data_IF_356161659827
#
_entry.id   IF_356161659827
#
_cell.length_a   1.000
_cell.length_b   1.000
_cell.length_c   1.000
_cell.angle_alpha   90.00
_cell.angle_beta   90.00
_cell.angle_gamma   90.00
#
_symmetry.space_group_name_H-M   'P 1'
#
loop_
_entity.id
_entity.type
_entity.pdbx_description
1 polymer ?
#
# COMPACT_ATOMS: atom_id res chain seq x y z
N UNK A 1 4.37 -3.54 24.04
CA UNK A 1 4.80 -1.91 23.62
C UNK A 1 3.67 -1.18 22.90
N UNK A 2 3.50 0.10 23.06
CA UNK A 2 3.01 1.15 22.55
C UNK A 2 3.35 2.17 22.08
N UNK A 3 2.99 1.83 20.72
CA UNK A 3 3.85 3.07 19.92
C UNK A 3 2.68 4.58 19.03
N UNK A 4 3.04 5.26 19.98
CA UNK A 4 2.13 6.06 20.09
C UNK A 4 2.08 7.21 18.15
N UNK A 5 0.95 7.38 17.65
CA UNK A 5 0.76 7.98 16.40
C UNK A 5 1.90 8.75 16.05
N UNK A 6 2.83 10.07 17.30
CA UNK A 6 3.94 10.52 16.24
C UNK A 6 5.37 9.91 16.96
N UNK A 7 5.46 8.51 17.06
CA UNK A 7 6.28 7.86 16.96
C UNK A 7 6.57 7.16 15.75
N UNK A 8 6.00 6.92 14.88
CA UNK A 8 5.70 6.07 13.53
C UNK A 8 6.85 7.25 12.81
N UNK A 9 7.35 6.46 12.31
CA UNK A 9 8.48 6.69 10.88
C UNK A 9 7.56 7.01 9.52
N UNK A 10 7.34 8.26 9.53
CA UNK A 10 6.85 8.56 8.51
C UNK A 10 7.53 8.83 7.39
N UNK A 11 7.44 8.76 5.88
CA UNK A 11 7.87 8.65 4.64
C UNK A 11 6.85 9.30 2.91
N UNK A 12 7.73 10.42 2.45
CA UNK A 12 6.70 10.94 1.47
C UNK A 12 7.79 10.13 0.27
N UNK A 13 7.37 9.40 -0.37
CA UNK A 13 7.54 8.72 -1.35
C UNK A 13 7.06 9.25 -3.00
N UNK A 14 8.01 9.96 -3.74
CA UNK A 14 7.71 10.29 -5.07
C UNK A 14 7.80 9.52 -5.86
N UNK A 15 6.89 9.72 -7.29
CA UNK A 15 6.38 8.59 -8.10
C UNK A 15 7.23 7.01 -8.11
N UNK A 16 6.42 6.84 -7.09
CA UNK A 16 6.24 5.33 -6.31
C UNK A 16 6.27 4.14 -7.91
N UNK A 17 7.53 3.19 -7.86
CA UNK A 17 7.20 2.33 -9.60
C UNK A 17 6.54 3.66 -10.43
N UNK A 18 7.34 4.53 -10.64
CA UNK A 18 6.94 5.03 -11.65
C UNK A 18 5.84 5.97 -11.82
N UNK A 19 4.87 6.18 -11.39
CA UNK A 19 3.64 6.50 -10.86
C UNK A 19 3.73 7.76 -11.16
N UNK A 20 2.55 8.97 -10.94
CA UNK A 20 2.36 9.93 -10.81
C UNK A 20 2.10 10.29 -9.71
N UNK A 21 2.91 11.74 -8.76
CA UNK A 21 2.41 12.45 -7.73
C UNK A 21 3.27 11.59 -6.54
N UNK A 22 2.42 11.71 -5.54
CA UNK A 22 3.24 10.73 -4.00
C UNK A 22 2.48 9.35 -3.59
N UNK A 23 3.03 9.16 -2.28
CA UNK A 23 2.19 9.08 -1.19
C UNK A 23 3.11 9.00 -0.05
N UNK A 24 2.22 8.75 0.87
CA UNK A 24 2.57 8.91 2.72
C UNK A 24 2.92 7.94 3.23
N UNK A 25 3.80 7.26 3.51
CA UNK A 25 3.90 5.72 3.88
C UNK A 25 3.89 6.23 5.32
N UNK A 26 3.48 5.72 6.46
CA UNK A 26 3.41 5.76 7.91
C UNK A 26 3.50 4.44 8.46
N UNK A 27 4.50 3.70 8.74
CA UNK A 27 5.03 3.01 8.87
C UNK A 27 4.91 2.39 10.45
N UNK A 28 3.94 1.10 10.52
CA UNK A 28 3.47 1.08 12.01
C UNK A 28 4.10 -0.43 12.78
N UNK A 29 5.08 -0.36 12.23
CA UNK A 29 6.60 -1.56 12.49
C UNK A 29 7.70 -0.64 12.29
N UNK A 30 8.32 -0.69 13.00
CA UNK A 30 9.70 0.00 12.05
C UNK A 30 11.11 -1.33 11.63
N UNK A 31 10.75 -2.13 11.76
CA UNK A 31 11.47 -2.89 11.01
C UNK A 31 10.52 -4.53 10.66
N UNK A 32 11.04 -5.57 10.10
CA UNK A 32 10.45 -6.77 9.74
C UNK A 32 10.58 -7.96 11.05
N UNK A 33 11.88 -7.44 11.98
CA UNK A 33 12.01 -8.39 13.32
C UNK A 33 10.59 -7.97 14.12
N UNK A 34 9.73 -6.58 13.98
CA UNK A 34 8.36 -6.82 14.83
C UNK A 34 7.56 -7.41 14.16
N UNK A 35 7.67 -7.89 12.80
CA UNK A 35 6.90 -9.32 12.37
C UNK A 35 7.62 -10.55 12.60
N UNK A 36 8.06 -10.75 13.63
CA UNK A 36 9.41 -12.22 13.62
C UNK A 36 10.10 -12.31 12.50
N UNK A 37 10.25 -11.75 11.61
CA UNK A 37 10.75 -11.77 10.12
C UNK A 37 10.09 -12.69 9.02
N UNK A 38 8.90 -12.43 9.58
CA UNK A 38 7.69 -12.95 9.02
C UNK A 38 6.99 -12.17 7.28
N UNK A 39 7.40 -11.05 7.51
CA UNK A 39 6.96 -10.24 6.53
C UNK A 39 8.07 -8.64 6.53
N UNK A 40 7.56 -7.48 6.16
CA UNK A 40 8.32 -6.29 5.58
C UNK A 40 7.74 -4.84 5.95
N UNK A 41 6.40 -4.88 5.77
CA UNK A 41 5.47 -3.98 5.12
C UNK A 41 4.22 -4.25 6.36
N UNK A 42 4.13 -2.78 7.54
CA UNK A 42 2.82 -2.99 8.00
C UNK A 42 2.97 -1.82 8.12
N UNK A 43 1.72 -0.96 7.21
CA UNK A 43 1.61 0.43 6.97
C UNK A 43 0.50 1.14 6.63
N UNK A 44 0.30 2.32 7.38
CA UNK A 44 -0.90 3.70 6.77
C UNK A 44 -0.51 3.99 6.02
N UNK A 45 -1.17 3.99 4.37
CA UNK A 45 -0.18 5.04 3.31
C UNK A 45 -1.49 5.83 2.88
N UNK A 46 -1.53 6.85 2.47
CA UNK A 46 -2.19 7.35 1.91
C UNK A 46 -1.99 7.96 0.41
N UNK A 47 -2.60 8.03 -0.37
CA UNK A 47 -2.44 8.17 -1.94
C UNK A 47 -3.48 9.25 -2.58
N UNK A 48 -2.05 10.41 -2.48
CA UNK A 48 -2.69 11.54 -2.77
C UNK A 48 -3.58 11.76 -3.99
N UNK A 49 -4.76 12.63 -4.53
CA UNK A 49 -5.34 12.87 -5.40
C UNK A 49 -4.08 12.72 -6.35
N UNK A 50 -4.66 12.24 -7.58
CA UNK A 50 -3.39 12.54 -8.62
C UNK A 50 -2.13 11.87 -8.85
N UNK A 51 -2.32 10.78 -7.58
CA UNK A 51 -1.03 10.05 -7.48
C UNK A 51 -1.23 8.74 -7.41
N UNK A 52 0.08 8.00 -7.66
CA UNK A 52 -0.63 6.37 -7.56
C UNK A 52 0.39 5.70 -7.14
N UNK A 53 0.69 3.96 -7.18
CA UNK A 53 1.88 3.10 -7.27
C UNK A 53 1.93 2.24 -7.95
N UNK A 54 2.87 2.53 -8.95
CA UNK A 54 2.81 1.87 -10.27
C UNK A 54 3.00 0.60 -10.47
N UNK A 55 2.64 0.14 -11.07
CA UNK A 55 2.58 -1.26 -11.34
C UNK A 55 3.48 -2.02 -11.01
N UNK A 56 3.62 -3.25 -10.13
CA UNK A 56 4.69 -3.99 -9.85
C UNK A 56 4.31 -5.58 -9.62
N UNK A 57 5.75 -6.53 -9.59
CA UNK A 57 5.79 -7.53 -9.58
C UNK A 57 6.15 -7.82 -7.68
N UNK A 58 4.94 -9.47 -7.22
CA UNK A 58 5.48 -9.33 -5.88
C UNK A 58 6.01 -10.89 -6.22
N UNK A 59 7.45 -10.79 -5.43
CA UNK A 59 7.88 -12.20 -5.82
C UNK A 59 8.40 -12.51 -4.68
N UNK A 60 8.12 -13.61 -4.06
CA UNK A 60 8.57 -14.24 -2.56
C UNK A 60 8.03 -13.80 -1.23
N UNK A 61 6.97 -12.89 -2.02
CA UNK A 61 6.11 -12.38 -0.76
C UNK A 61 4.66 -12.10 -1.06
N UNK A 62 3.56 -11.67 -0.11
CA UNK A 62 2.17 -11.64 -0.93
C UNK A 62 1.86 -10.00 -0.08
N UNK A 63 1.05 -9.47 -0.78
CA UNK A 63 1.05 -7.75 -0.43
C UNK A 63 -0.66 -8.15 -0.27
N UNK A 64 -1.56 -7.49 0.95
CA UNK A 64 -2.48 -7.16 1.38
C UNK A 64 -3.13 -5.54 1.65
N UNK A 65 -4.12 -5.41 0.70
CA UNK A 65 -4.30 -3.71 1.09
C UNK A 65 -5.92 -3.94 2.10
N UNK A 66 -6.20 -3.37 3.00
CA UNK A 66 -7.30 -3.10 3.25
C UNK A 66 -7.45 -1.54 3.06
N UNK A 67 -8.69 -0.86 2.02
CA UNK A 67 -9.06 0.28 1.72
C UNK A 67 -9.80 0.68 3.02
N UNK A 68 -9.15 1.75 3.91
CA UNK A 68 -9.76 2.67 4.91
C UNK A 68 -11.18 3.37 4.47
N UNK A 69 -11.02 4.47 3.11
CA UNK A 69 -11.10 5.23 2.79
C UNK A 69 -10.86 5.65 1.65
N UNK A 70 -11.63 6.49 0.91
CA UNK A 70 -11.58 6.48 -0.42
C UNK A 70 -11.71 5.80 -1.51
N UNK A 71 -11.66 6.24 -3.11
CA UNK A 71 -11.92 4.92 -3.78
C UNK A 71 -10.72 5.00 -5.05
N UNK A 72 -10.06 4.21 -5.64
CA UNK A 72 -8.91 4.49 -6.80
C UNK A 72 -9.23 3.36 -7.80
N UNK A 73 -8.48 3.53 -8.86
CA UNK A 73 -8.46 2.55 -10.01
C UNK A 73 -7.54 1.62 -9.62
N UNK A 74 -7.56 0.23 -9.60
CA UNK A 74 -7.00 -0.67 -9.14
C UNK A 74 -6.29 -1.65 -10.10
N UNK A 75 -4.97 -1.94 -10.65
CA UNK A 75 -4.86 -3.14 -11.08
C UNK A 75 -4.34 -4.18 -10.69
N UNK A 76 -5.27 -5.57 -11.06
CA UNK A 76 -5.05 -6.17 -10.18
C UNK A 76 -4.84 -7.28 -10.83
N UNK A 77 -2.86 -7.90 -11.65
CA UNK A 77 -2.70 -8.54 -12.20
C UNK A 77 -3.06 -8.01 -13.26
N UNK A 78 -3.36 -7.00 -13.93
CA UNK A 78 -3.55 -6.83 -15.63
C UNK A 78 -4.82 -6.67 -15.51
N UNK A 79 -6.07 -6.97 -14.82
CA UNK A 79 -7.56 -6.61 -14.68
C UNK A 79 -7.59 -5.05 -14.19
N UNK A 80 -8.26 -4.07 -14.37
CA UNK A 80 -8.64 -2.97 -13.99
C UNK A 80 -9.81 -2.99 -13.31
N UNK A 81 -10.15 -2.09 -11.98
CA UNK A 81 -11.48 -2.45 -11.37
C UNK A 81 -10.97 -1.39 -10.55
N UNK A 82 -12.06 -0.65 -9.76
CA UNK A 82 -11.99 -0.30 -8.78
C UNK A 82 -12.27 -0.56 -7.45
N UNK A 83 -11.32 -0.22 -6.38
CA UNK A 83 -11.66 -0.25 -4.90
C UNK A 83 -12.27 0.68 -4.18
N UNK A 84 -12.65 0.56 -2.77
CA UNK A 84 -13.12 1.50 -2.19
C UNK A 84 -13.48 1.05 -0.59
N UNK A 85 -14.02 2.09 0.07
CA UNK A 85 -13.27 1.93 1.60
C UNK A 85 -14.04 0.43 1.62
N UNK A 86 -13.31 -0.54 2.67
CA UNK A 86 -14.32 -1.92 3.03
C UNK A 86 -13.35 -3.12 2.25
N UNK A 87 -13.03 -2.19 0.96
CA UNK A 87 -12.08 -3.47 0.27
C UNK A 87 -10.93 -3.93 0.50
N UNK A 88 -10.86 -5.06 0.19
CA UNK A 88 -9.50 -5.55 0.62
C UNK A 88 -8.64 -6.24 -0.80
N UNK A 89 -7.64 -6.11 -1.13
CA UNK A 89 -6.74 -6.57 -1.76
C UNK A 89 -6.17 -7.34 -1.77
N UNK A 90 -5.40 -8.46 -2.36
CA UNK A 90 -4.41 -9.44 -2.47
C UNK A 90 -3.44 -9.62 -3.19
N UNK A 91 -2.30 -9.68 -3.37
CA UNK A 91 -1.16 -10.12 -3.99
C UNK A 91 -0.12 -11.34 -3.90
N UNK A 92 -0.39 -12.40 -4.48
CA UNK A 92 0.27 -13.66 -3.98
C UNK A 92 1.85 -12.97 -4.60
N UNK A 93 2.46 -14.27 -4.42
CA UNK A 93 4.00 -14.24 -5.25
C UNK A 93 3.45 -14.28 -6.60
N UNK A 94 4.03 -14.43 -7.51
CA UNK A 94 4.45 -13.79 -8.99
C UNK A 94 3.02 -13.55 -9.29
N UNK A 95 2.59 -12.68 -9.25
CA UNK A 95 1.94 -11.71 -9.99
C UNK A 95 1.77 -10.40 -9.08
N UNK A 96 0.94 -9.33 -10.18
CA UNK A 96 1.26 -7.83 -9.96
C UNK A 96 0.25 -7.05 -9.59
N UNK A 97 0.84 -5.53 -9.00
CA UNK A 97 -0.95 -4.74 -8.79
C UNK A 97 -0.02 -3.55 -9.18
N UNK A 98 -0.74 -2.21 -8.85
CA UNK A 98 -1.03 -1.21 -9.48
C UNK A 98 -1.95 -0.29 -8.77
N UNK A 99 -2.05 0.68 -8.33
CA UNK A 99 -3.04 1.72 -7.63
C UNK A 99 -3.07 3.15 -8.39
N UNK A 100 -3.93 3.45 -8.80
CA UNK A 100 -3.60 4.99 -9.69
C UNK A 100 -5.43 5.78 -8.73
N UNK A 101 -4.87 7.11 -7.95
CA UNK A 101 -6.02 7.72 -7.59
C UNK A 101 -6.24 9.02 -8.55
N UNK A 102 -7.32 8.62 -9.78
CA UNK A 102 -7.69 9.51 -10.21
C UNK A 102 -8.39 10.44 -10.02
N UNK A 103 -9.23 10.81 -8.61
CA UNK A 103 -9.92 11.29 -7.82
C UNK A 103 -9.86 12.65 -7.44
N UNK A 104 -10.38 13.00 -6.26
CA UNK A 104 -9.96 14.53 -5.81
C UNK A 104 -10.16 14.12 -4.24
N UNK A 105 -10.33 12.94 -3.76
CA UNK A 105 -10.11 12.83 -2.59
C UNK A 105 -9.01 11.89 -2.25
N UNK A 106 -8.14 11.84 -1.06
CA UNK A 106 -6.93 11.15 -0.25
C UNK A 106 -7.65 9.38 -0.73
N UNK A 107 -6.90 8.38 -1.04
CA UNK A 107 -7.20 6.96 -0.67
C UNK A 107 -6.46 6.53 0.74
N UNK A 108 -6.73 6.02 1.65
CA UNK A 108 -5.92 5.72 2.71
C UNK A 108 -6.44 4.08 2.85
N UNK A 109 -5.03 3.30 2.66
CA UNK A 109 -5.15 1.81 3.15
C UNK A 109 -3.72 1.79 4.38
N UNK A 110 -4.36 0.29 4.71
CA UNK A 110 -3.57 -0.12 5.48
C UNK A 110 -2.87 -1.31 4.45
N UNK A 111 -1.37 -1.35 4.29
CA UNK A 111 -0.75 -2.83 3.48
C UNK A 111 0.22 -3.52 4.68
N UNK A 112 -0.17 -4.72 3.72
CA UNK A 112 0.61 -5.52 4.93
C UNK A 112 1.29 -6.37 3.78
N UNK A 113 2.50 -6.98 4.17
CA UNK A 113 3.57 -7.72 3.16
C UNK A 113 4.05 -9.06 3.66
N UNK A 114 3.85 -9.95 3.61
CA UNK A 114 4.10 -11.20 4.22
C UNK A 114 5.09 -12.13 3.40
N UNK A 115 6.08 -12.39 4.15
CA UNK A 115 7.05 -13.17 3.31
C UNK A 115 6.38 -14.81 2.83
N UNK A 116 6.80 -15.26 1.78
CA UNK A 116 6.36 -16.66 1.23
C UNK A 116 6.78 -17.93 2.22
#
# INVERSE_FOLDING_TARGET
>A
MVRKSNEKIVERVEHKFGADGFITVRNLINSDKELNRKGRVFAHTTVAPGSGIGYHMHNGDTEIYYVVSGSAEYNDNGKITTISAGDVTLTPSGTGHGINNKGSEPLEIIALIIYS
#
